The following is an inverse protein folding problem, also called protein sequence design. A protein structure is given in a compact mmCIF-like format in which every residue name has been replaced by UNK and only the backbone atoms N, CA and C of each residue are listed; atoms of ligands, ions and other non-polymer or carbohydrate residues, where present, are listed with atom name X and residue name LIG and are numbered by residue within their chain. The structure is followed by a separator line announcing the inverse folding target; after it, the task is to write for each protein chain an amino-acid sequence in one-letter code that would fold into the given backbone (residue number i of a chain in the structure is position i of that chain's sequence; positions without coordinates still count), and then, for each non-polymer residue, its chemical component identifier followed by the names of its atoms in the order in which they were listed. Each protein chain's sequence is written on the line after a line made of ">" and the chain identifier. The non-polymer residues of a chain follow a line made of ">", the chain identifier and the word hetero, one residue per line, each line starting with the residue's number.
data_IF_249988597451
#
_entry.id   IF_249988597451
#
_cell.length_a   1.000
_cell.length_b   1.000
_cell.length_c   1.000
_cell.angle_alpha   90.00
_cell.angle_beta   90.00
_cell.angle_gamma   90.00
#
_symmetry.space_group_name_H-M   'P 1'
#
loop_
_entity.id
_entity.type
_entity.pdbx_description
1 polymer ?
#
# COMPACT_ATOMS: atom_id res chain seq x y z
N UNK A 1 -4.55 15.15 -87.54
CA UNK A 1 -5.52 15.09 -86.87
C UNK A 1 -6.20 13.49 -87.17
N UNK A 2 -5.63 12.36 -86.03
CA UNK A 2 -5.64 10.75 -86.39
C UNK A 2 -7.52 10.12 -86.15
N UNK A 3 -7.94 9.87 -87.11
CA UNK A 3 -9.32 9.33 -86.34
C UNK A 3 -9.07 7.50 -85.98
N UNK A 4 -9.99 7.80 -84.82
CA UNK A 4 -9.93 6.38 -84.32
C UNK A 4 -11.03 5.37 -84.70
N UNK A 5 -10.93 4.46 -85.22
CA UNK A 5 -11.68 3.16 -85.07
C UNK A 5 -11.74 2.33 -83.68
N UNK A 6 -13.09 2.28 -83.76
CA UNK A 6 -13.48 1.35 -82.65
C UNK A 6 -14.27 -0.39 -82.95
N UNK A 7 -12.98 -1.60 -82.95
CA UNK A 7 -13.80 -2.45 -83.37
C UNK A 7 -14.84 -3.16 -82.15
N UNK A 8 -15.58 -4.03 -82.26
CA UNK A 8 -16.36 -5.34 -81.31
C UNK A 8 -15.49 -6.06 -81.77
N UNK A 9 -15.00 -7.09 -80.74
CA UNK A 9 -13.91 -8.02 -80.70
C UNK A 9 -14.98 -9.17 -81.42
N UNK A 10 -14.51 -10.22 -82.51
CA UNK A 10 -15.04 -10.89 -83.49
C UNK A 10 -15.46 -10.40 -84.65
N UNK A 11 -15.54 -8.92 -85.04
CA UNK A 11 -16.08 -8.15 -86.23
C UNK A 11 -15.11 -7.47 -86.82
N UNK A 12 -14.86 -7.65 -88.49
CA UNK A 12 -13.76 -6.79 -89.00
C UNK A 12 -14.35 -5.42 -89.70
N UNK A 13 -15.49 -5.01 -89.00
CA UNK A 13 -16.13 -3.82 -89.43
C UNK A 13 -16.46 -2.85 -88.19
N UNK A 14 -15.72 -1.97 -88.14
CA UNK A 14 -15.86 -1.22 -87.21
C UNK A 14 -17.06 -0.37 -87.05
N UNK A 15 -17.46 -0.63 -85.31
CA UNK A 15 -18.67 0.29 -84.47
C UNK A 15 -18.86 1.88 -84.96
N UNK A 16 -17.76 2.39 -84.50
CA UNK A 16 -17.64 4.09 -84.53
C UNK A 16 -16.70 4.26 -85.43
N UNK A 17 -16.67 5.23 -85.82
CA UNK A 17 -15.71 6.69 -86.16
C UNK A 17 -16.05 7.85 -85.61
N UNK A 18 -15.01 8.43 -85.25
CA UNK A 18 -15.35 10.39 -84.76
C UNK A 18 -13.22 10.64 -84.57
N UNK A 19 -13.47 11.74 -84.99
CA UNK A 19 -12.64 12.68 -84.23
C UNK A 19 -11.86 11.98 -82.85
N UNK A 20 -10.52 12.19 -82.64
CA UNK A 20 -9.59 12.08 -82.07
C UNK A 20 -10.21 12.95 -81.28
N UNK A 21 -10.47 12.86 -80.07
CA UNK A 21 -10.50 13.70 -79.10
C UNK A 21 -9.41 14.32 -78.63
N UNK A 22 -9.51 16.09 -78.44
CA UNK A 22 -8.19 16.87 -77.70
C UNK A 22 -7.09 16.35 -76.87
N UNK A 23 -6.31 16.00 -76.80
CA UNK A 23 -4.98 16.01 -75.77
C UNK A 23 -5.84 16.75 -74.19
N UNK A 24 -6.37 15.60 -73.58
CA UNK A 24 -6.65 16.53 -72.22
C UNK A 24 -5.58 17.07 -71.59
N UNK A 25 -5.26 18.35 -70.98
CA UNK A 25 -4.35 18.54 -70.61
C UNK A 25 -3.85 17.58 -69.11
N UNK A 26 -2.35 17.47 -68.86
CA UNK A 26 -1.98 16.49 -67.66
C UNK A 26 -2.49 16.47 -66.63
N UNK A 27 -3.31 15.69 -66.01
CA UNK A 27 -4.00 14.81 -64.49
C UNK A 27 -3.29 16.45 -63.62
N UNK A 28 -4.08 16.93 -62.64
CA UNK A 28 -3.21 17.95 -61.81
C UNK A 28 -2.14 17.30 -60.97
N UNK A 29 -1.11 17.61 -60.72
CA UNK A 29 -0.03 16.69 -60.01
C UNK A 29 -0.34 16.90 -59.00
N UNK A 30 -0.33 15.64 -58.03
CA UNK A 30 -0.84 15.39 -56.73
C UNK A 30 -0.50 16.38 -56.03
N UNK A 31 -0.87 16.84 -54.82
CA UNK A 31 -0.81 18.18 -54.03
C UNK A 31 0.77 17.31 -53.14
N UNK A 32 1.26 17.93 -53.14
CA UNK A 32 2.99 17.33 -52.29
C UNK A 32 2.30 17.39 -50.98
N UNK A 33 2.35 15.94 -50.15
CA UNK A 33 2.18 16.05 -48.96
C UNK A 33 2.49 17.05 -48.15
N UNK A 34 1.46 17.83 -47.36
CA UNK A 34 1.90 19.18 -47.21
C UNK A 34 2.41 19.63 -45.87
N UNK A 35 3.27 20.58 -45.89
CA UNK A 35 4.47 20.64 -44.43
C UNK A 35 3.60 20.13 -42.94
N UNK A 36 2.38 20.55 -43.28
CA UNK A 36 1.55 20.18 -42.36
C UNK A 36 1.37 18.82 -41.64
N UNK A 37 1.76 17.69 -42.63
CA UNK A 37 1.95 16.75 -41.64
C UNK A 37 2.96 16.34 -41.28
N UNK A 38 4.45 17.03 -41.83
CA UNK A 38 5.40 16.70 -40.80
C UNK A 38 5.29 17.63 -39.29
N UNK A 39 4.57 19.09 -39.50
CA UNK A 39 4.40 19.56 -38.31
C UNK A 39 3.80 19.07 -37.54
N UNK A 40 2.54 17.98 -37.89
CA UNK A 40 2.02 17.44 -37.13
C UNK A 40 2.40 16.49 -36.55
N UNK A 41 2.84 15.30 -36.84
CA UNK A 41 4.36 14.24 -36.76
C UNK A 41 5.73 14.56 -35.29
N UNK A 42 5.85 15.90 -35.74
CA UNK A 42 7.21 16.67 -35.17
C UNK A 42 6.12 16.92 -33.26
N UNK A 43 5.27 17.83 -33.74
CA UNK A 43 3.79 17.91 -32.23
C UNK A 43 3.80 16.52 -31.85
N UNK A 44 3.17 15.58 -32.43
CA UNK A 44 2.98 14.41 -31.76
C UNK A 44 3.81 13.46 -30.79
N UNK A 45 5.34 13.61 -31.69
CA UNK A 45 6.84 13.12 -31.28
C UNK A 45 7.11 14.08 -29.83
N UNK A 46 7.18 15.40 -29.73
CA UNK A 46 7.58 16.05 -29.12
C UNK A 46 6.35 15.81 -27.75
N UNK A 47 5.12 16.20 -27.75
CA UNK A 47 3.89 15.67 -27.02
C UNK A 47 4.37 14.02 -26.20
N UNK A 48 4.46 12.83 -27.03
CA UNK A 48 4.86 11.99 -26.15
C UNK A 48 6.08 12.23 -25.80
N UNK A 49 7.01 12.59 -25.96
CA UNK A 49 8.75 12.97 -25.22
C UNK A 49 8.38 13.64 -23.83
N UNK A 50 7.12 14.70 -23.85
CA UNK A 50 7.18 15.57 -22.75
C UNK A 50 5.91 14.69 -21.98
N UNK A 51 5.24 13.94 -22.53
CA UNK A 51 4.60 13.14 -21.08
C UNK A 51 5.24 11.96 -20.67
N UNK A 52 6.22 11.44 -21.67
CA UNK A 52 7.34 10.53 -20.52
C UNK A 52 8.10 11.16 -19.80
N UNK A 53 8.20 12.55 -20.16
CA UNK A 53 9.59 13.36 -19.38
C UNK A 53 8.64 13.48 -18.02
N UNK A 54 7.40 14.25 -18.28
CA UNK A 54 6.60 14.31 -16.67
C UNK A 54 6.01 13.03 -16.14
N UNK A 55 6.01 11.97 -16.80
CA UNK A 55 6.09 10.30 -16.08
C UNK A 55 7.07 9.94 -15.72
N UNK A 56 8.09 10.10 -16.07
CA UNK A 56 9.50 9.84 -15.28
C UNK A 56 9.76 10.98 -14.06
N UNK A 57 9.32 12.16 -13.92
CA UNK A 57 9.54 13.14 -13.20
C UNK A 57 8.40 12.76 -11.89
N UNK A 58 7.17 12.52 -12.44
CA UNK A 58 6.21 12.00 -11.39
C UNK A 58 6.94 10.98 -10.74
N UNK A 59 7.58 10.22 -11.67
CA UNK A 59 8.03 8.83 -10.86
C UNK A 59 8.79 8.87 -9.70
N UNK A 60 9.88 10.34 -9.88
CA UNK A 60 11.03 10.51 -9.31
C UNK A 60 11.01 11.41 -8.09
N UNK A 61 9.44 12.02 -8.19
CA UNK A 61 9.23 13.02 -7.02
C UNK A 61 8.17 12.44 -6.11
N UNK A 62 7.53 11.63 -6.52
CA UNK A 62 5.97 10.54 -6.35
C UNK A 62 6.69 9.09 -6.22
N UNK A 63 7.02 9.14 -6.76
CA UNK A 63 6.89 7.57 -7.65
C UNK A 63 8.06 6.34 -6.26
N UNK A 64 9.15 7.24 -6.07
CA UNK A 64 10.27 6.54 -4.96
C UNK A 64 9.07 5.66 -3.57
N UNK A 65 8.39 6.91 -3.16
CA UNK A 65 7.75 6.47 -2.00
C UNK A 65 6.37 5.78 -2.02
N UNK A 66 5.81 6.13 -3.12
CA UNK A 66 4.64 5.23 -3.30
C UNK A 66 4.91 3.64 -3.95
N UNK A 67 5.93 3.43 -4.45
CA UNK A 67 7.08 1.95 -5.03
C UNK A 67 6.77 1.48 -3.75
N UNK A 68 7.89 2.22 -2.66
CA UNK A 68 8.53 1.72 -1.16
C UNK A 68 6.92 0.78 -0.42
N UNK A 69 6.00 1.93 -0.73
CA UNK A 69 4.52 1.60 0.23
C UNK A 69 3.66 0.55 -0.64
N UNK A 70 3.81 0.49 -1.75
CA UNK A 70 2.90 -0.68 -2.47
C UNK A 70 3.68 -2.22 -2.36
N UNK A 71 5.25 -1.92 -2.29
CA UNK A 71 6.38 -3.23 -2.49
C UNK A 71 6.28 -3.67 -0.96
N UNK A 72 6.00 -3.02 0.03
CA UNK A 72 5.77 -3.03 1.58
C UNK A 72 4.39 -3.67 1.50
N UNK A 73 3.11 -2.81 1.41
CA UNK A 73 1.84 -4.03 0.46
C UNK A 73 2.11 -5.09 0.26
N UNK A 74 2.68 -5.49 -0.92
CA UNK A 74 3.08 -6.52 -1.82
C UNK A 74 3.92 -7.39 -1.03
N UNK A 75 4.94 -7.67 -0.17
CA UNK A 75 5.38 -8.11 0.81
C UNK A 75 4.69 -8.32 2.11
N UNK A 76 3.85 -7.71 2.68
CA UNK A 76 3.04 -7.79 3.54
C UNK A 76 1.65 -8.80 3.06
N UNK A 77 0.82 -8.88 2.32
CA UNK A 77 0.20 -9.44 1.13
C UNK A 77 0.85 -10.85 1.40
N UNK A 78 2.48 -11.08 0.84
CA UNK A 78 2.76 -12.06 0.75
C UNK A 78 2.88 -12.99 1.63
N UNK A 79 3.78 -12.59 3.32
CA UNK A 79 3.99 -12.48 4.23
C UNK A 79 2.67 -13.22 4.84
N UNK A 80 1.29 -12.42 5.00
CA UNK A 80 0.31 -12.95 5.33
C UNK A 80 -0.55 -13.91 4.27
N UNK A 81 0.06 -14.76 3.31
CA UNK A 81 -0.44 -15.71 2.47
C UNK A 81 -1.91 -15.54 1.89
N UNK A 82 -2.13 -14.04 1.88
CA UNK A 82 -3.99 -13.83 1.90
C UNK A 82 -3.46 -13.76 0.31
N UNK A 83 -2.98 -13.27 0.01
CA UNK A 83 -2.64 -13.20 -1.75
C UNK A 83 -1.65 -14.16 -2.57
N UNK A 84 -2.60 -14.76 -3.64
CA UNK A 84 -1.31 -15.99 -3.99
C UNK A 84 -0.38 -14.93 -5.26
N UNK A 85 0.84 -15.49 -5.02
CA UNK A 85 1.71 -14.93 -5.86
C UNK A 85 1.38 -14.21 -7.11
N UNK A 86 0.92 -15.20 -7.97
CA UNK A 86 0.33 -14.82 -9.49
C UNK A 86 -0.79 -13.91 -9.30
N UNK A 87 -1.38 -13.53 -8.44
CA UNK A 87 -2.17 -12.17 -8.49
C UNK A 87 -1.58 -10.87 -8.27
N UNK A 88 -0.12 -10.94 -7.53
CA UNK A 88 0.49 -9.97 -6.88
C UNK A 88 1.41 -9.22 -8.23
N UNK A 89 1.52 -10.32 -9.07
CA UNK A 89 2.70 -9.92 -10.10
C UNK A 89 1.94 -10.15 -11.52
N UNK A 90 0.95 -10.69 -11.42
CA UNK A 90 0.08 -10.65 -12.96
C UNK A 90 -0.50 -10.02 -13.40
N UNK A 91 -1.33 -9.17 -12.35
CA UNK A 91 -2.45 -8.15 -12.79
C UNK A 91 -1.67 -7.28 -12.91
N UNK A 92 -0.62 -6.16 -12.50
CA UNK A 92 0.21 -5.21 -12.55
C UNK A 92 0.55 -5.60 -14.14
N UNK A 93 1.46 -6.71 -14.16
CA UNK A 93 1.62 -7.15 -15.99
C UNK A 93 0.66 -6.86 -16.78
N UNK A 94 -0.67 -7.62 -16.49
CA UNK A 94 -1.50 -7.40 -17.42
C UNK A 94 -2.28 -6.02 -18.21
N UNK A 95 -1.95 -5.04 -16.89
CA UNK A 95 -2.60 -3.89 -16.74
C UNK A 95 -1.16 -2.83 -17.63
N UNK A 96 0.14 -3.05 -17.44
CA UNK A 96 0.95 -2.67 -18.61
C UNK A 96 0.62 -3.06 -19.38
N UNK A 97 0.75 -4.46 -20.02
CA UNK A 97 -0.05 -4.77 -21.54
C UNK A 97 -1.26 -4.67 -21.95
N UNK A 98 -2.00 -3.87 -21.19
CA UNK A 98 -3.33 -3.28 -21.81
C UNK A 98 -2.96 -1.62 -22.23
N UNK A 99 -2.34 -0.82 -21.56
CA UNK A 99 -1.61 0.18 -21.48
C UNK A 99 -0.59 0.47 -22.92
N UNK A 100 -0.05 -0.79 -23.16
CA UNK A 100 0.99 -0.40 -24.28
C UNK A 100 -0.12 -0.51 -25.27
N UNK A 101 -1.09 -1.81 -25.27
CA UNK A 101 -1.95 -1.90 -26.41
C UNK A 101 -2.43 -0.68 -26.50
N UNK A 102 -3.30 -0.17 -26.23
CA UNK A 102 -4.16 0.75 -26.24
C UNK A 102 -3.30 2.45 -26.48
N UNK A 103 -2.25 2.84 -25.76
CA UNK A 103 -0.94 3.46 -26.70
C UNK A 103 -0.98 3.23 -28.08
N UNK A 104 -0.73 1.76 -28.31
CA UNK A 104 -0.11 1.80 -30.00
C UNK A 104 -1.53 1.64 -30.74
N UNK A 105 -2.60 1.45 -29.79
CA UNK A 105 -3.98 1.98 -31.06
C UNK A 105 -4.50 3.16 -30.76
N UNK A 106 -3.93 4.30 -29.86
CA UNK A 106 -4.56 5.42 -29.86
C UNK A 106 -3.39 6.36 -30.81
N UNK A 107 -1.51 5.98 -30.82
CA UNK A 107 -1.16 6.40 -32.19
C UNK A 107 -1.73 6.18 -33.52
N UNK A 108 -2.02 4.67 -33.53
CA UNK A 108 -2.35 4.66 -34.93
C UNK A 108 -4.03 4.74 -35.54
N UNK A 109 -5.03 5.35 -34.29
CA UNK A 109 -6.55 4.98 -35.12
C UNK A 109 -6.86 6.01 -35.08
N UNK A 110 -7.85 6.26 -36.40
CA UNK A 110 -8.08 7.13 -36.94
C UNK A 110 -9.85 8.34 -36.65
N UNK A 111 -10.14 7.51 -35.50
CA UNK A 111 -11.60 8.16 -35.18
C UNK A 111 -11.96 8.47 -33.48
N UNK A 112 -12.13 9.60 -33.45
CA UNK A 112 -11.99 9.84 -31.60
C UNK A 112 -12.80 9.06 -30.40
N UNK A 113 -14.29 8.71 -31.24
CA UNK A 113 -15.26 7.58 -30.53
C UNK A 113 -14.30 6.26 -29.49
N UNK A 114 -13.54 6.07 -30.51
CA UNK A 114 -12.69 4.66 -30.27
C UNK A 114 -11.54 5.13 -29.47
N UNK A 115 -11.11 6.04 -29.12
CA UNK A 115 -10.51 6.81 -28.57
C UNK A 115 -10.52 7.01 -27.08
N UNK A 116 -11.87 7.48 -27.08
CA UNK A 116 -12.43 7.43 -25.44
C UNK A 116 -12.70 6.22 -24.87
N UNK A 117 -13.34 5.02 -25.71
CA UNK A 117 -13.83 4.19 -25.82
C UNK A 117 -12.64 3.07 -25.38
N UNK A 118 -11.36 3.49 -26.10
CA UNK A 118 -10.42 2.39 -25.38
C UNK A 118 -9.50 2.74 -24.23
N UNK A 119 -9.84 4.33 -23.93
CA UNK A 119 -9.52 4.94 -22.58
C UNK A 119 -9.92 4.68 -21.43
N UNK A 120 -11.55 4.27 -21.92
CA UNK A 120 -12.40 3.96 -20.87
C UNK A 120 -12.20 2.73 -20.47
N UNK A 121 -11.84 1.32 -21.58
CA UNK A 121 -11.28 0.01 -21.19
C UNK A 121 -10.12 0.17 -20.34
N UNK A 122 -8.84 0.80 -20.86
CA UNK A 122 -8.09 1.12 -19.99
C UNK A 122 -7.90 1.10 -18.19
N UNK A 123 -9.12 2.42 -18.18
CA UNK A 123 -9.03 2.81 -16.58
C UNK A 123 -9.94 1.80 -15.82
N UNK A 124 -11.14 0.94 -16.71
CA UNK A 124 -11.95 -0.44 -16.30
C UNK A 124 -10.92 -1.35 -15.96
N UNK A 125 -9.89 -1.82 -16.98
CA UNK A 125 -9.39 -2.99 -16.84
C UNK A 125 -7.90 -2.67 -15.47
N UNK A 126 -7.74 -0.97 -15.40
CA UNK A 126 -6.39 -0.98 -14.49
C UNK A 126 -7.31 -1.48 -13.09
N UNK A 127 -8.86 -1.24 -12.66
CA UNK A 127 -9.91 -0.60 -11.92
C UNK A 127 -10.39 -2.04 -11.41
N UNK A 128 -10.79 -2.86 -12.70
CA UNK A 128 -11.02 -4.53 -12.06
C UNK A 128 -10.71 -5.21 -11.20
N UNK A 129 -8.70 -5.33 -11.53
CA UNK A 129 -8.19 -6.17 -10.43
C UNK A 129 -8.21 -5.55 -9.09
N UNK A 130 -8.21 -4.01 -8.92
CA UNK A 130 -8.53 -3.93 -7.32
C UNK A 130 -9.76 -4.19 -6.90
N UNK A 131 -10.70 -4.06 -7.71
CA UNK A 131 -11.98 -4.24 -7.57
C UNK A 131 -12.09 -5.82 -7.14
N UNK A 132 -12.03 -6.68 -7.96
CA UNK A 132 -11.71 -8.11 -8.18
C UNK A 132 -11.22 -8.46 -6.58
N UNK A 133 -10.04 -7.97 -6.46
CA UNK A 133 -9.34 -7.99 -5.49
C UNK A 133 -10.23 -7.84 -3.97
N UNK A 134 -10.55 -6.76 -4.09
CA UNK A 134 -11.76 -6.59 -3.20
C UNK A 134 -12.54 -7.20 -2.86
N UNK A 135 -13.17 -7.90 -3.77
CA UNK A 135 -14.36 -9.32 -3.83
C UNK A 135 -14.20 -10.40 -3.42
N UNK A 136 -13.10 -10.75 -4.19
CA UNK A 136 -12.55 -12.08 -3.60
C UNK A 136 -11.87 -12.37 -2.79
N UNK A 137 -11.08 -11.63 -2.06
CA UNK A 137 -10.28 -11.38 -0.62
C UNK A 137 -11.47 -10.90 0.63
N UNK A 138 -12.93 -10.99 0.00
CA UNK A 138 -13.70 -10.67 0.80
C UNK A 138 -13.49 -9.40 1.93
N UNK A 139 -12.56 -8.14 1.35
CA UNK A 139 -12.61 -7.00 1.72
C UNK A 139 -13.57 -6.13 2.76
N UNK A 140 -15.13 -6.71 1.25
CA UNK A 140 -16.38 -5.80 1.66
C UNK A 140 -17.29 -6.45 2.45
N UNK A 141 -17.13 -7.75 2.71
CA UNK A 141 -17.49 -8.74 3.61
C UNK A 141 -17.02 -9.08 5.06
N UNK A 142 -15.65 -8.65 4.93
CA UNK A 142 -14.44 -9.13 6.27
C UNK A 142 -14.23 -8.08 7.13
N UNK A 143 -14.71 -6.62 6.41
CA UNK A 143 -14.79 -5.23 7.36
C UNK A 143 -16.11 -4.90 8.07
N UNK A 144 -17.20 -6.02 7.57
CA UNK A 144 -17.97 -6.29 8.58
C UNK A 144 -18.22 -7.07 9.58
N UNK A 145 -17.88 -8.61 8.90
CA UNK A 145 -17.41 -9.24 10.43
C UNK A 145 -16.48 -9.55 11.28
N UNK A 146 -15.21 -8.28 11.09
CA UNK A 146 -14.18 -8.20 11.63
C UNK A 146 -14.64 -6.54 12.63
N UNK A 147 -15.54 -5.86 12.12
CA UNK A 147 -16.16 -4.86 13.63
C UNK A 147 -17.11 -5.63 14.27
N UNK A 148 -17.87 -6.67 14.13
CA UNK A 148 -18.63 -7.21 15.03
C UNK A 148 -17.43 -7.66 16.02
N UNK A 149 -16.63 -8.90 15.43
CA UNK A 149 -16.18 -9.91 16.06
C UNK A 149 -14.93 -8.36 17.31
N UNK A 150 -14.66 -7.29 16.39
CA UNK A 150 -13.85 -6.31 17.78
C UNK A 150 -14.83 -5.63 18.05
N UNK A 151 -15.95 -5.03 17.92
CA UNK A 151 -17.20 -4.83 18.50
C UNK A 151 -17.13 -5.46 20.20
N UNK A 152 -17.60 -6.80 19.86
CA UNK A 152 -17.68 -7.99 21.06
C UNK A 152 -16.42 -8.09 21.65
N UNK A 153 -15.36 -7.60 21.10
CA UNK A 153 -13.59 -7.79 22.14
C UNK A 153 -13.45 -6.68 22.81
N UNK A 154 -13.99 -5.97 22.29
CA UNK A 154 -13.93 -4.18 22.73
C UNK A 154 -15.32 -4.03 23.85
N UNK A 155 -16.38 -4.74 23.90
CA UNK A 155 -17.41 -4.95 25.02
C UNK A 155 -16.80 -5.53 25.97
N UNK A 156 -16.41 -6.96 26.00
CA UNK A 156 -15.79 -7.75 26.75
C UNK A 156 -14.81 -7.21 27.55
N UNK A 157 -13.72 -6.68 27.18
CA UNK A 157 -12.54 -5.90 27.59
C UNK A 157 -12.44 -4.71 28.23
N UNK A 158 -13.88 -3.82 27.91
CA UNK A 158 -14.28 -2.90 28.48
C UNK A 158 -15.21 -3.00 29.52
N UNK A 159 -15.07 -4.59 30.61
CA UNK A 159 -15.75 -4.66 31.87
C UNK A 159 -14.16 -5.20 32.62
N UNK A 160 -13.02 -5.51 32.12
CA UNK A 160 -12.12 -5.45 32.80
C UNK A 160 -11.79 -4.18 33.43
N UNK A 161 -11.98 -2.88 32.15
CA UNK A 161 -11.54 -1.34 32.50
C UNK A 161 -11.52 -0.69 33.83
N UNK A 162 -11.20 -0.02 33.92
CA UNK A 162 -11.29 0.81 35.78
C UNK A 162 -11.61 1.99 34.96
N UNK A 163 -12.64 3.20 35.05
CA UNK A 163 -12.68 4.16 34.11
C UNK A 163 -12.07 5.33 34.86
N UNK A 164 -11.55 6.34 34.33
CA UNK A 164 -10.63 7.24 35.23
C UNK A 164 -11.10 7.90 35.99
N UNK A 165 -11.08 8.54 37.03
CA UNK A 165 -11.57 9.91 37.43
C UNK A 165 -11.68 11.16 37.36
N UNK A 166 -12.51 11.52 36.42
CA UNK A 166 -11.70 13.71 35.77
C UNK A 166 -10.81 14.23 36.71
N UNK A 167 -9.79 14.07 35.25
CA UNK A 167 -8.47 15.18 36.20
C UNK A 167 -7.40 14.28 36.64
N UNK A 168 -7.75 12.91 36.44
CA UNK A 168 -7.09 11.84 37.66
C UNK A 168 -5.88 11.32 36.40
N UNK A 169 -4.75 11.31 37.03
CA UNK A 169 -3.65 10.18 35.80
C UNK A 169 -4.24 9.17 34.66
N UNK A 170 -4.09 9.04 33.75
CA UNK A 170 -4.58 7.80 32.93
C UNK A 170 -3.72 6.74 32.26
N UNK A 171 -4.23 5.65 32.80
CA UNK A 171 -3.86 4.41 32.00
C UNK A 171 -3.87 3.96 30.93
N UNK A 172 -3.34 3.57 29.98
CA UNK A 172 -3.47 3.28 28.61
C UNK A 172 -2.53 2.04 28.21
N UNK A 173 -3.25 1.19 28.12
CA UNK A 173 -2.67 -0.27 27.77
C UNK A 173 -2.23 -0.99 26.17
N UNK A 174 -1.20 -0.51 25.76
CA UNK A 174 -1.20 -0.66 24.21
C UNK A 174 -0.64 -2.20 24.20
N UNK A 175 -1.27 -3.20 23.45
CA UNK A 175 -1.13 -4.59 23.02
C UNK A 175 -1.11 -4.76 21.41
N UNK A 176 0.28 -4.50 21.23
CA UNK A 176 0.82 -5.56 19.89
C UNK A 176 0.60 -6.41 19.82
N UNK A 177 -0.09 -6.82 18.55
CA UNK A 177 -0.53 -8.68 18.65
C UNK A 177 0.29 -8.99 16.86
N UNK A 178 0.71 -9.91 17.05
CA UNK A 178 1.23 -10.63 16.21
C UNK A 178 0.49 -11.84 15.20
N UNK A 179 -0.98 -11.69 15.24
CA UNK A 179 -2.19 -12.40 14.72
C UNK A 179 -2.02 -11.74 13.09
N UNK A 180 -1.61 -12.80 12.15
CA UNK A 180 -1.65 -12.56 11.12
C UNK A 180 -2.61 -12.85 10.15
N UNK A 181 -3.26 -14.18 10.36
CA UNK A 181 -3.98 -14.81 9.61
C UNK A 181 -5.40 -14.47 10.58
N UNK A 182 -7.08 -14.67 10.15
CA UNK A 182 -7.78 -15.26 10.67
C UNK A 182 -8.26 -16.36 11.29
N UNK A 183 -8.71 -16.69 12.57
CA UNK A 183 -8.75 -17.64 13.48
C UNK A 183 -7.35 -17.95 14.04
N UNK A 184 -5.82 -17.75 13.64
CA UNK A 184 -5.12 -17.78 14.05
C UNK A 184 -5.42 -16.75 15.87
N UNK A 185 -5.45 -17.62 16.87
CA UNK A 185 -5.34 -16.99 18.28
C UNK A 185 -4.37 -15.75 18.49
N UNK A 186 -3.06 -15.68 17.57
CA UNK A 186 -2.54 -14.63 18.03
C UNK A 186 -2.15 -14.58 19.24
N UNK A 187 -0.82 -14.23 19.53
CA UNK A 187 -0.08 -13.19 20.86
C UNK A 187 0.01 -12.22 21.23
N UNK A 188 0.09 -12.07 22.35
CA UNK A 188 0.50 -10.19 22.50
C UNK A 188 2.08 -10.20 22.71
N UNK A 189 2.39 -9.85 21.38
CA UNK A 189 4.11 -9.77 21.43
C UNK A 189 4.47 -8.60 21.78
N UNK A 190 3.62 -7.18 22.86
CA UNK A 190 3.86 -6.01 23.04
C UNK A 190 2.37 -6.02 24.21
N UNK A 191 3.31 -5.75 25.03
CA UNK A 191 2.33 -5.10 26.46
C UNK A 191 3.33 -4.28 27.16
N UNK A 192 2.67 -2.66 26.67
CA UNK A 192 3.14 -1.56 27.31
C UNK A 192 1.88 -0.86 27.54
N UNK A 193 2.14 0.00 28.92
CA UNK A 193 0.79 0.74 29.56
C UNK A 193 1.80 1.89 29.83
N UNK A 194 1.39 3.26 28.83
CA UNK A 194 1.33 4.39 29.15
C UNK A 194 0.40 5.49 29.92
N UNK A 195 1.39 6.07 30.82
CA UNK A 195 0.62 6.31 31.60
C UNK A 195 0.64 7.71 31.49
N UNK A 196 -0.65 8.84 31.54
CA UNK A 196 -0.33 10.05 31.14
C UNK A 196 -0.94 10.70 32.83
N UNK A 197 -0.09 11.77 33.26
CA UNK A 197 -0.58 12.32 34.11
C UNK A 197 -0.28 13.87 33.86
N UNK A 198 -1.94 14.35 34.25
CA UNK A 198 -2.02 16.24 34.07
C UNK A 198 -1.68 17.04 34.99
N UNK A 199 -1.27 16.25 36.32
CA UNK A 199 -0.69 17.31 37.20
C UNK A 199 0.56 17.84 36.92
N UNK A 200 1.47 16.70 36.59
CA UNK A 200 2.94 16.45 36.70
C UNK A 200 3.42 17.14 35.09
N UNK A 201 2.46 16.97 34.25
CA UNK A 201 2.31 17.40 32.66
C UNK A 201 3.53 15.70 32.09
N UNK A 202 3.08 14.96 32.55
CA UNK A 202 4.54 13.78 32.53
C UNK A 202 3.72 12.41 31.41
N UNK A 203 4.63 11.82 30.48
CA UNK A 203 4.08 10.77 30.60
C UNK A 203 4.96 9.75 30.69
N UNK A 204 4.30 8.38 31.29
CA UNK A 204 5.76 7.60 31.81
C UNK A 204 5.10 6.14 30.99
N UNK A 205 5.85 4.83 30.71
CA UNK A 205 6.04 4.38 29.81
C UNK A 205 6.39 2.74 30.80
N UNK A 206 5.68 1.98 30.90
CA UNK A 206 5.58 1.03 31.27
C UNK A 206 6.04 -0.59 30.78
N UNK A 207 6.85 -1.54 30.07
CA UNK A 207 6.84 -2.15 29.09
C UNK A 207 6.96 -3.68 30.17
N UNK A 208 6.20 -4.81 29.77
CA UNK A 208 6.60 -6.18 30.61
C UNK A 208 7.21 -7.15 29.68
N UNK A 209 7.94 -7.95 29.81
CA UNK A 209 8.45 -9.61 28.87
C UNK A 209 7.18 -9.80 28.76
N UNK A 210 7.22 -10.34 27.55
CA UNK A 210 5.98 -11.45 26.53
C UNK A 210 6.18 -12.63 27.33
N UNK A 211 7.19 -12.94 27.68
CA UNK A 211 8.05 -14.32 28.31
C UNK A 211 7.63 -14.27 29.73
N UNK A 212 7.46 -13.40 30.36
CA UNK A 212 7.39 -13.37 32.01
C UNK A 212 6.19 -14.62 32.73
N UNK A 213 6.73 -15.36 33.35
CA UNK A 213 5.87 -16.51 33.63
C UNK A 213 5.13 -15.94 34.92
N UNK A 214 3.51 -15.69 34.87
CA UNK A 214 2.67 -15.28 35.71
C UNK A 214 1.81 -16.06 35.43
N UNK A 215 0.73 -16.46 36.89
CA UNK A 215 -0.48 -16.70 37.24
C UNK A 215 -1.98 -15.86 36.35
N UNK A 216 -2.27 -16.84 34.90
CA UNK A 216 -3.23 -15.92 34.31
C UNK A 216 -4.60 -16.29 34.76
N UNK A 217 -5.24 -15.70 35.19
CA UNK A 217 -6.77 -15.93 35.68
C UNK A 217 -7.54 -17.23 34.86
N UNK A 218 -7.85 -18.13 35.61
CA UNK A 218 -8.72 -19.11 34.58
C UNK A 218 -8.06 -20.07 34.06
N UNK A 219 -6.67 -19.86 33.54
CA UNK A 219 -5.68 -20.92 33.15
C UNK A 219 -4.85 -21.58 33.60
N UNK A 220 -4.07 -20.62 34.66
CA UNK A 220 -3.21 -20.98 35.42
C UNK A 220 -1.70 -20.48 35.25
N UNK A 221 -0.91 -20.94 35.88
CA UNK A 221 0.43 -20.65 35.61
C UNK A 221 1.11 -20.80 33.93
N UNK A 222 1.49 -19.27 33.01
CA UNK A 222 1.65 -19.82 31.37
C UNK A 222 2.48 -18.33 31.70
N UNK A 223 2.73 -17.70 30.22
CA UNK A 223 3.95 -17.31 29.78
C UNK A 223 2.61 -15.55 29.37
N UNK A 224 3.08 -14.38 30.38
CA UNK A 224 1.98 -13.37 30.29
C UNK A 224 2.15 -13.11 28.51
N UNK A 225 2.53 -13.45 27.52
CA UNK A 225 1.50 -13.25 26.23
C UNK A 225 0.87 -13.96 25.91
N UNK A 226 0.73 -15.18 26.57
CA UNK A 226 -0.76 -16.25 25.85
C UNK A 226 -1.81 -16.15 26.63
N UNK A 227 -1.93 -14.71 27.48
CA UNK A 227 -3.15 -14.23 28.28
C UNK A 227 -4.45 -14.26 26.90
N UNK A 228 -3.46 -13.30 26.28
CA UNK A 228 -3.77 -12.84 24.60
C UNK A 228 -4.33 -13.92 24.04
N UNK A 229 -3.87 -15.12 23.80
CA UNK A 229 -4.47 -16.27 23.03
C UNK A 229 -5.63 -17.24 23.92
N UNK A 230 -5.63 -17.04 25.05
CA UNK A 230 -6.18 -17.70 25.94
C UNK A 230 -7.79 -16.59 25.70
N UNK A 231 -7.54 -15.67 26.15
CA UNK A 231 -9.10 -14.80 26.40
C UNK A 231 -8.84 -13.70 25.94
N UNK A 232 -7.95 -13.46 24.45
CA UNK A 232 -7.78 -11.92 23.52
C UNK A 232 -7.14 -11.11 24.65
N UNK A 233 -7.65 -9.37 24.10
CA UNK A 233 -7.53 -8.23 24.95
C UNK A 233 -7.86 -8.26 26.38
N UNK A 234 -9.24 -9.01 26.68
CA UNK A 234 -9.85 -8.77 27.91
C UNK A 234 -8.99 -10.07 28.99
N UNK A 235 -8.36 -10.76 28.99
CA UNK A 235 -7.59 -11.66 29.62
C UNK A 235 -6.66 -10.72 29.94
N UNK A 236 -5.67 -10.62 28.99
CA UNK A 236 -4.58 -9.75 28.76
C UNK A 236 -4.89 -8.67 29.62
N UNK A 237 -5.48 -7.90 29.64
CA UNK A 237 -5.80 -6.82 30.16
C UNK A 237 -6.23 -7.04 32.25
N UNK A 238 -6.70 -8.00 32.35
CA UNK A 238 -7.07 -8.72 33.59
C UNK A 238 -5.53 -9.49 34.05
N UNK A 239 -5.17 -9.82 33.23
CA UNK A 239 -3.53 -10.68 33.63
C UNK A 239 -2.52 -9.47 33.95
N UNK A 240 -2.46 -8.48 33.57
CA UNK A 240 -1.64 -7.05 32.98
C UNK A 240 -1.77 -6.66 34.71
N UNK A 241 -3.45 -6.57 35.11
CA UNK A 241 -3.84 -5.71 36.42
C UNK A 241 -3.72 -6.60 37.57
N UNK A 242 -3.22 -7.91 37.33
CA UNK A 242 -3.07 -8.85 38.48
C UNK A 242 -1.56 -8.90 38.79
N UNK A 243 -0.69 -8.86 37.66
CA UNK A 243 0.77 -8.67 38.18
C UNK A 243 1.29 -7.42 38.67
N UNK A 244 0.45 -6.39 37.88
CA UNK A 244 1.48 -4.98 38.34
C UNK A 244 0.18 -4.51 39.19
N UNK A 245 -0.62 -4.60 39.73
CA UNK A 245 -1.48 -4.29 40.49
C UNK A 245 -1.67 -2.85 39.89
N UNK A 246 -1.45 -2.28 38.60
CA UNK A 246 -1.88 -1.09 37.86
C UNK A 246 -2.70 -0.77 37.45
N UNK A 247 -4.27 0.26 37.52
CA UNK A 247 -5.49 0.22 36.94
C UNK A 247 -5.00 0.55 35.61
N UNK A 248 -5.83 -0.26 34.70
CA UNK A 248 -5.76 -0.26 33.08
C UNK A 248 -7.35 0.40 33.00
N UNK A 249 -7.52 1.88 32.00
CA UNK A 249 -8.27 2.71 32.04
C UNK A 249 -8.80 2.55 30.54
N UNK A 250 -8.08 2.29 29.71
CA UNK A 250 -8.05 2.38 28.24
C UNK A 250 -7.09 1.27 27.95
N UNK A 251 -7.74 0.70 26.61
CA UNK A 251 -6.70 -0.49 26.10
C UNK A 251 -6.48 -0.07 24.21
N UNK A 252 -5.38 -0.12 23.61
CA UNK A 252 -5.45 0.18 22.80
C UNK A 252 -4.36 -1.10 21.77
N UNK A 253 -5.80 -2.22 20.78
CA UNK A 253 -5.07 -3.29 20.13
C UNK A 253 -5.20 -2.66 18.60
N UNK A 254 -3.48 -3.07 18.78
CA UNK A 254 -2.93 -3.19 17.20
C UNK A 254 -1.92 -4.03 16.11
N UNK A 255 -2.46 -4.54 15.53
CA UNK A 255 -1.83 -5.58 14.79
C UNK A 255 -0.39 -5.15 13.79
N UNK A 256 -0.29 -5.82 12.90
CA UNK A 256 0.94 -5.36 12.08
C UNK A 256 0.61 -4.50 11.22
N UNK A 257 -0.73 -4.71 10.79
CA UNK A 257 -1.08 -3.78 9.36
C UNK A 257 -1.25 -2.65 10.19
N UNK A 258 -2.13 -2.76 10.62
CA UNK A 258 -2.66 -1.66 11.78
C UNK A 258 -1.19 -0.35 12.01
N UNK A 259 -0.37 -1.48 12.77
CA UNK A 259 1.17 -0.30 12.92
C UNK A 259 1.18 0.32 11.79
N UNK A 260 1.76 -0.70 10.40
CA UNK A 260 1.94 0.10 9.56
C UNK A 260 1.48 1.27 8.79
N UNK A 261 0.31 0.92 8.58
CA UNK A 261 -0.61 2.00 8.06
C UNK A 261 -1.23 3.43 9.24
N UNK A 262 -0.69 2.94 10.23
CA UNK A 262 -0.70 4.01 11.57
C UNK A 262 0.77 5.02 11.11
N UNK A 263 1.62 4.50 10.93
CA UNK A 263 2.86 5.01 10.60
C UNK A 263 2.96 5.89 9.29
N UNK A 264 2.58 5.33 8.76
CA UNK A 264 2.34 5.67 7.25
C UNK A 264 1.59 6.88 6.96
N UNK A 265 0.27 7.27 7.61
CA UNK A 265 -0.79 8.00 7.93
C UNK A 265 -0.18 9.35 8.86
N UNK A 266 1.03 8.98 9.96
CA UNK A 266 1.61 9.88 10.52
C UNK A 266 2.85 10.24 9.48
N UNK A 267 2.88 10.22 8.44
CA UNK A 267 4.36 10.87 7.71
C UNK A 267 5.40 9.79 7.84
N UNK A 268 5.46 9.09 8.89
CA UNK A 268 6.72 8.19 9.19
C UNK A 268 7.16 8.92 10.86
N UNK A 269 8.38 8.55 11.51
CA UNK A 269 9.08 8.74 12.65
C UNK A 269 10.83 8.91 12.26
N UNK A 270 11.12 10.13 12.37
CA UNK A 270 12.38 10.34 12.52
C UNK A 270 13.40 9.35 13.66
N UNK A 271 14.18 8.45 13.80
CA UNK A 271 14.55 7.91 14.87
C UNK A 271 15.75 7.79 14.69
N UNK A 272 17.01 7.83 15.74
CA UNK A 272 18.36 7.60 15.72
C UNK A 272 18.66 5.96 16.26
N UNK A 273 18.61 5.77 14.73
CA UNK A 273 19.31 3.92 14.46
C UNK A 273 20.74 4.19 14.77
N UNK A 274 20.50 3.32 16.03
CA UNK A 274 22.15 3.16 17.11
C UNK A 274 23.51 2.16 16.26
N UNK A 275 22.72 1.27 15.44
CA UNK A 275 23.78 0.52 14.47
C UNK A 275 23.04 -0.42 13.58
N UNK A 276 23.20 -0.99 12.61
CA UNK A 276 23.06 -2.05 11.89
C UNK A 276 22.00 -2.98 12.14
N UNK A 277 20.62 -3.17 12.19
CA UNK A 277 19.84 -3.98 12.16
C UNK A 277 19.62 -5.07 10.85
N UNK A 278 20.09 -6.11 11.06
CA UNK A 278 20.02 -7.24 9.84
C UNK A 278 19.51 -8.35 10.14
N UNK A 279 18.79 -9.20 9.45
CA UNK A 279 18.43 -10.36 9.23
C UNK A 279 18.28 -11.12 8.11
N UNK A 280 19.10 -11.76 7.76
CA UNK A 280 19.35 -12.52 6.02
C UNK A 280 18.34 -13.25 5.11
N UNK A 281 18.07 -12.95 4.85
CA UNK A 281 16.64 -13.40 3.78
C UNK A 281 16.99 -14.86 3.48
N UNK A 282 17.78 -15.50 4.22
CA UNK A 282 18.10 -16.66 4.10
C UNK A 282 18.12 -17.04 5.41
N UNK A 283 18.04 -16.72 6.42
CA UNK A 283 17.56 -16.74 7.80
C UNK A 283 16.15 -17.44 7.86
N UNK A 284 15.79 -18.44 9.49
CA UNK A 284 14.68 -18.61 9.27
C UNK A 284 13.59 -17.61 9.90
N UNK A 285 14.24 -16.28 9.97
CA UNK A 285 13.69 -14.96 10.58
C UNK A 285 13.42 -13.89 9.36
N UNK A 286 12.33 -12.93 9.78
CA UNK A 286 11.99 -12.05 9.12
C UNK A 286 13.26 -11.23 8.72
N UNK A 287 13.30 -11.02 7.43
CA UNK A 287 14.44 -10.13 6.21
C UNK A 287 14.07 -8.79 6.91
N UNK A 288 15.70 -8.37 7.71
CA UNK A 288 15.58 -6.86 8.07
C UNK A 288 16.82 -6.74 7.74
N UNK A 289 16.68 -5.01 7.14
CA UNK A 289 18.20 -4.50 7.20
C UNK A 289 17.88 -3.01 7.22
N UNK A 290 18.18 -2.61 8.17
CA UNK A 290 17.94 -0.81 8.97
C UNK A 290 19.51 -0.68 9.29
N UNK A 291 20.24 0.51 8.30
CA UNK A 291 21.18 0.87 8.37
C UNK A 291 21.60 1.94 9.67
N UNK A 292 22.60 1.39 10.23
CA UNK A 292 23.11 2.86 11.75
C UNK A 292 22.38 4.47 10.94
N UNK A 293 21.76 5.37 12.06
CA UNK A 293 22.09 7.05 11.54
C UNK A 293 20.58 7.47 12.70
N UNK A 294 20.59 8.64 11.95
CA UNK A 294 18.98 9.65 12.71
C UNK A 294 18.49 9.23 10.95
N UNK A 295 17.32 8.30 10.96
CA UNK A 295 16.74 8.51 9.85
C UNK A 295 15.48 8.08 9.87
N UNK A 296 14.51 9.04 8.80
CA UNK A 296 13.14 8.66 9.02
C UNK A 296 12.83 7.21 8.85
N UNK A 297 12.09 6.39 9.83
CA UNK A 297 11.52 4.99 9.52
C UNK A 297 9.25 5.37 9.16
N UNK A 298 9.78 4.58 7.93
CA UNK A 298 8.46 4.31 7.16
C UNK A 298 8.17 3.13 7.62
N UNK A 299 6.74 2.99 7.33
CA UNK A 299 5.76 1.44 6.87
C UNK A 299 6.27 0.13 7.77
N UNK A 300 7.45 -0.47 6.41
CA UNK A 300 7.81 -1.60 6.55
C UNK A 300 8.98 -1.28 7.76
N UNK A 301 10.01 -0.15 7.20
CA UNK A 301 11.09 -0.19 7.93
C UNK A 301 10.79 0.53 9.25
N UNK A 302 9.75 1.06 9.54
CA UNK A 302 9.62 1.36 11.15
C UNK A 302 9.03 -0.63 11.72
N UNK A 303 8.57 -1.19 10.93
CA UNK A 303 7.63 -2.30 11.78
C UNK A 303 8.99 -3.31 12.27
N UNK A 304 9.79 -3.53 11.30
CA UNK A 304 11.38 -4.29 11.21
C UNK A 304 12.03 -3.42 12.45
N UNK A 305 11.97 -2.27 12.47
CA UNK A 305 12.78 -1.59 13.83
C UNK A 305 12.00 -1.74 14.95
N UNK A 306 10.75 -2.02 15.17
CA UNK A 306 10.34 -1.86 16.13
C UNK A 306 10.21 -4.03 16.66
N UNK A 307 10.11 -4.53 15.96
CA UNK A 307 10.32 -6.01 15.66
C UNK A 307 11.65 -6.84 16.16
N UNK A 308 12.47 -6.31 15.41
CA UNK A 308 14.10 -6.45 15.96
C UNK A 308 14.60 -7.30 16.81
N UNK A 309 15.06 -8.25 17.56
CA UNK A 309 15.00 -8.74 18.38
C UNK A 309 17.13 -9.79 18.58
N UNK A 310 17.28 -9.60 17.46
CA UNK A 310 18.08 -11.24 17.18
C UNK A 310 19.26 -9.90 17.52
N UNK A 311 19.71 -9.64 18.31
CA UNK A 311 20.27 -9.47 19.57
C UNK A 311 21.09 -10.29 20.66
N UNK A 312 21.81 -9.61 21.20
CA UNK A 312 22.06 -10.30 22.62
C UNK A 312 21.28 -9.71 23.67
N UNK A 313 20.73 -9.13 23.82
CA UNK A 313 19.70 -8.20 24.86
C UNK A 313 18.34 -8.97 24.31
N UNK A 314 18.10 -9.41 23.35
CA UNK A 314 16.66 -10.08 23.01
C UNK A 314 15.49 -9.15 23.18
N UNK A 315 14.90 -9.67 23.94
CA UNK A 315 13.48 -8.17 24.27
C UNK A 315 14.08 -7.80 24.60
N UNK A 316 14.84 -7.37 25.75
CA UNK A 316 14.86 -6.22 26.49
C UNK A 316 15.09 -4.85 25.33
N UNK A 317 16.03 -5.45 24.64
CA UNK A 317 16.20 -3.92 23.57
C UNK A 317 15.24 -4.04 22.64
N UNK A 318 14.14 -4.59 22.42
CA UNK A 318 12.97 -4.57 21.58
C UNK A 318 12.28 -3.74 22.32
N UNK A 319 12.11 -3.65 23.59
CA UNK A 319 11.19 -3.00 24.34
C UNK A 319 11.47 -1.50 24.49
N UNK A 320 13.13 -1.88 24.72
CA UNK A 320 14.14 -0.41 24.19
C UNK A 320 13.59 0.66 23.38
N UNK A 321 13.77 -0.25 22.22
CA UNK A 321 13.26 0.38 20.82
C UNK A 321 12.03 1.04 20.27
N UNK A 322 10.61 0.24 20.92
CA UNK A 322 9.44 0.38 21.20
C UNK A 322 9.40 1.68 22.38
N UNK A 323 9.67 1.61 23.15
CA UNK A 323 9.13 2.75 24.38
C UNK A 323 10.65 4.16 22.98
N UNK A 324 11.71 3.86 22.42
CA UNK A 324 12.41 4.66 21.97
C UNK A 324 11.35 5.57 20.96
N UNK A 325 11.03 4.30 19.69
CA UNK A 325 9.92 4.82 18.76
C UNK A 325 8.89 5.81 19.69
N UNK A 326 7.91 5.37 20.22
CA UNK A 326 6.99 6.00 20.85
C UNK A 326 7.57 7.61 21.40
N UNK A 327 8.41 7.78 21.78
CA UNK A 327 9.35 8.97 22.28
C UNK A 327 9.55 9.49 21.23
N UNK A 328 10.02 8.99 20.27
CA UNK A 328 10.92 10.16 18.94
C UNK A 328 9.47 10.49 18.63
N UNK A 329 8.33 9.21 18.25
CA UNK A 329 6.77 10.24 17.45
C UNK A 329 5.90 11.10 18.71
N UNK A 330 6.35 11.23 19.75
CA UNK A 330 5.53 12.23 20.75
C UNK A 330 6.27 13.39 20.79
N UNK A 331 7.70 13.43 20.47
CA UNK A 331 8.64 14.66 20.07
C UNK A 331 7.88 14.85 18.69
N UNK A 332 8.08 14.23 17.94
CA UNK A 332 7.51 14.75 16.79
C UNK A 332 6.22 15.32 16.53
N UNK A 333 5.19 15.30 17.35
CA UNK A 333 3.87 15.45 17.26
C UNK A 333 3.41 16.73 18.01
N UNK A 334 4.24 16.97 19.19
CA UNK A 334 4.49 18.48 19.30
C UNK A 334 5.01 19.38 18.84
N UNK A 335 5.68 18.76 17.45
CA UNK A 335 5.68 19.96 16.44
C UNK A 335 4.59 19.92 15.29
N UNK A 336 4.15 19.04 15.06
CA UNK A 336 2.83 19.19 14.19
C UNK A 336 2.09 19.77 14.32
N UNK A 337 1.07 20.16 15.97
CA UNK A 337 0.94 21.44 16.60
C UNK A 337 0.72 22.58 16.32
N UNK A 338 1.89 22.63 15.85
CA UNK A 338 2.58 24.31 15.42
C UNK A 338 2.32 24.54 14.11
N UNK A 339 2.36 23.18 13.57
CA UNK A 339 2.09 23.66 11.75
C UNK A 339 0.84 23.58 11.21
N UNK A 340 -0.27 23.71 12.42
CA UNK A 340 -1.56 23.89 12.18
C UNK A 340 -2.44 25.14 13.04
N UNK A 341 -1.35 26.01 13.35
CA UNK A 341 -1.70 26.92 13.57
C UNK A 341 -1.73 28.00 13.19
#
# INVERSE_FOLDING_TARGET
>A
MGNYRVYRVGEDEPVRRGPAPPLGAPPPARPARSAGSRRRALLLTALIALAAAAGVALTWLYGREALGNAVGVLDLAEQTGRVPAWVLYGVPALGVLVVIGVTAYLAFGRHLSLKVLSLAVVVAALAAPGFALGWTNGVVNTVSERSEEVEEEVKATARELKPPLPGKPVNILLIGSDQQVEGDPGRSDTLLLVRLDPDTKSISMLSLPRDLLVDIPGVGSAKLNEAYSYGGPALAVETFTAVTGVPVHHFIRIDFAGFWHSVNILGGVYVPVDRRYYNSKYSAWKSIDIEPGYQKLRGKDALDYVRFRHDQKGDFSRMQRQQLFLRELQRQSGRWNRDWQ
#
